data_IF_508372077480
#
_entry.id   IF_508372077480
#
_cell.length_a   1.000
_cell.length_b   1.000
_cell.length_c   1.000
_cell.angle_alpha   90.00
_cell.angle_beta   90.00
_cell.angle_gamma   90.00
#
_symmetry.space_group_name_H-M   'P 1'
#
loop_
_entity.id
_entity.type
_entity.pdbx_description
1 polymer ?
#
# COMPACT_ATOMS: atom_id res chain seq x y z
N UNK A 1 18.01 -8.24 -2.61
CA UNK A 1 18.30 -6.70 -2.87
C UNK A 1 18.67 -5.73 -1.80
N UNK A 2 17.28 -5.60 -1.07
CA UNK A 2 16.83 -5.01 0.09
C UNK A 2 18.13 -5.44 1.08
N UNK A 3 18.42 -6.41 1.73
CA UNK A 3 19.32 -6.65 2.32
C UNK A 3 20.71 -6.65 2.47
N UNK A 4 21.00 -6.98 1.03
CA UNK A 4 22.81 -6.16 0.07
C UNK A 4 22.84 -4.73 0.70
N UNK A 5 21.39 -4.38 0.36
CA UNK A 5 21.64 -2.60 0.21
C UNK A 5 21.67 -2.39 1.76
N UNK A 6 21.24 -2.66 2.66
CA UNK A 6 21.35 -2.71 4.22
C UNK A 6 22.78 -3.10 4.58
N UNK A 7 23.22 -4.26 4.21
CA UNK A 7 24.63 -4.74 4.32
C UNK A 7 26.12 -3.65 3.82
N UNK A 8 25.95 -3.45 2.77
CA UNK A 8 26.31 -2.50 1.48
C UNK A 8 27.23 -1.12 3.05
N UNK A 9 28.55 -0.86 2.90
CA UNK A 9 29.59 -0.16 3.23
C UNK A 9 28.61 1.06 2.49
N UNK A 10 28.59 2.47 3.60
CA UNK A 10 28.26 3.76 2.62
C UNK A 10 28.33 4.79 4.00
N UNK A 11 28.28 5.75 3.29
CA UNK A 11 28.73 6.75 3.76
C UNK A 11 27.15 7.06 4.98
N UNK A 12 27.88 7.81 6.19
CA UNK A 12 26.80 7.91 6.94
C UNK A 12 25.34 8.65 6.83
N UNK A 13 25.91 10.11 6.31
CA UNK A 13 24.61 10.36 5.40
C UNK A 13 23.56 9.32 4.69
N UNK A 14 24.33 9.09 4.27
CA UNK A 14 23.28 7.91 3.20
C UNK A 14 22.46 6.74 3.86
N UNK A 15 23.30 6.79 4.91
CA UNK A 15 22.59 5.62 6.02
C UNK A 15 21.57 6.43 7.05
N UNK A 16 21.91 7.74 6.95
CA UNK A 16 20.54 8.53 7.91
C UNK A 16 19.62 8.38 6.95
N UNK A 17 19.77 8.94 5.71
CA UNK A 17 18.55 9.00 4.41
C UNK A 17 17.73 7.42 4.82
N UNK A 18 18.07 6.23 4.68
CA UNK A 18 17.15 4.75 4.77
C UNK A 18 16.81 4.88 6.38
N UNK A 19 17.55 5.17 7.25
CA UNK A 19 17.01 4.96 8.38
C UNK A 19 16.16 6.08 8.60
N UNK A 20 15.57 6.76 7.93
CA UNK A 20 14.71 8.13 8.14
C UNK A 20 13.45 7.59 7.37
N UNK A 21 13.56 6.90 6.13
CA UNK A 21 12.69 6.36 5.73
C UNK A 21 11.93 5.20 6.21
N UNK A 22 13.08 4.49 6.69
CA UNK A 22 12.52 3.42 7.34
C UNK A 22 11.19 3.47 8.83
N UNK A 23 12.21 4.42 9.56
CA UNK A 23 11.18 4.99 10.19
C UNK A 23 10.09 5.53 9.98
N UNK A 24 9.67 6.32 8.77
CA UNK A 24 8.44 6.78 8.19
C UNK A 24 7.69 5.47 8.31
N UNK A 25 8.41 4.61 7.40
CA UNK A 25 7.55 3.02 6.84
C UNK A 25 7.28 2.34 8.57
N UNK A 26 7.61 2.56 9.36
CA UNK A 26 7.22 1.54 10.16
C UNK A 26 5.97 2.79 10.93
N UNK A 27 6.25 4.23 11.04
CA UNK A 27 5.18 4.65 11.56
C UNK A 27 3.86 4.39 11.28
N UNK A 28 3.78 4.35 9.57
CA UNK A 28 2.66 4.34 8.92
C UNK A 28 1.90 2.73 8.98
N UNK A 29 2.84 1.81 8.90
CA UNK A 29 2.83 0.42 9.49
C UNK A 29 2.13 0.17 10.55
N UNK A 30 2.42 1.00 11.93
CA UNK A 30 2.10 0.72 13.08
C UNK A 30 0.42 1.56 13.39
N UNK A 31 0.41 2.88 12.73
CA UNK A 31 -1.00 2.80 12.07
C UNK A 31 -2.14 2.19 11.94
N UNK A 32 -1.32 1.60 10.49
CA UNK A 32 -1.99 0.36 9.70
C UNK A 32 -2.51 -0.48 10.62
N UNK A 33 -1.92 -0.82 11.36
CA UNK A 33 -2.34 -2.25 12.73
C UNK A 33 -2.96 -1.92 13.32
N UNK A 34 -3.02 -0.72 13.84
CA UNK A 34 -3.76 -0.31 15.02
C UNK A 34 -5.19 0.12 14.43
N UNK A 35 -5.67 0.50 13.15
CA UNK A 35 -6.95 0.70 12.38
C UNK A 35 -7.13 -0.58 12.22
N UNK A 36 -6.37 -1.80 11.54
CA UNK A 36 -7.09 -3.30 11.62
C UNK A 36 -7.52 -3.56 13.13
N UNK A 37 -6.58 -3.52 13.73
CA UNK A 37 -7.28 -4.29 15.22
C UNK A 37 -8.77 -3.38 16.08
N UNK A 38 -8.59 -2.45 15.59
CA UNK A 38 -9.96 -1.53 15.84
C UNK A 38 -11.09 -2.14 14.58
N UNK A 39 -10.76 -2.43 13.29
CA UNK A 39 -11.56 -2.73 12.25
C UNK A 39 -11.90 -4.33 12.83
N UNK A 40 -10.98 -4.80 13.14
CA UNK A 40 -11.38 -6.56 13.82
C UNK A 40 -12.69 -6.48 14.82
N UNK A 41 -11.39 -5.41 15.95
CA UNK A 41 -12.88 -5.52 17.23
C UNK A 41 -14.09 -4.83 17.12
N UNK A 42 -14.46 -3.93 15.82
CA UNK A 42 -15.53 -3.25 15.24
C UNK A 42 -16.72 -4.68 14.90
N UNK A 43 -15.97 -5.47 14.32
CA UNK A 43 -16.88 -6.57 14.23
C UNK A 43 -17.19 -7.67 14.54
N UNK A 44 -16.34 -8.40 15.91
CA UNK A 44 -16.26 -9.14 16.71
C UNK A 44 -17.46 -8.70 18.04
N UNK A 45 -17.02 -7.42 18.54
CA UNK A 45 -17.60 -6.64 19.87
C UNK A 45 -19.26 -7.17 19.89
N UNK A 46 -19.84 -6.30 18.79
CA UNK A 46 -21.69 -6.39 18.15
C UNK A 46 -21.59 -7.92 18.78
N UNK A 47 -21.06 -8.79 18.08
CA UNK A 47 -21.78 -10.32 18.42
C UNK A 47 -21.75 -10.82 19.48
N UNK A 48 -20.51 -10.41 20.26
CA UNK A 48 -20.35 -10.92 21.32
C UNK A 48 -21.00 -10.63 22.50
N UNK A 49 -21.59 -9.16 22.09
CA UNK A 49 -22.79 -8.49 23.41
C UNK A 49 -24.26 -8.88 22.79
N UNK A 50 -24.31 -9.58 21.65
CA UNK A 50 -25.49 -10.14 21.14
C UNK A 50 -26.31 -8.98 20.33
N UNK A 51 -25.96 -8.23 19.66
CA UNK A 51 -26.03 -6.97 18.88
C UNK A 51 -26.04 -7.09 17.05
N UNK A 52 -27.37 -7.26 16.31
CA UNK A 52 -27.23 -8.03 15.76
C UNK A 52 -27.09 -6.54 14.78
N UNK A 53 -25.78 -6.99 13.90
CA UNK A 53 -25.03 -6.03 13.03
C UNK A 53 -25.31 -6.64 11.38
N UNK A 54 -25.63 -7.82 10.87
CA UNK A 54 -26.19 -8.34 9.56
C UNK A 54 -27.41 -8.68 9.66
N UNK A 55 -28.60 -8.75 9.38
CA UNK A 55 -30.36 -8.92 8.80
C UNK A 55 -29.89 -9.59 7.63
N UNK A 56 -29.48 -11.11 7.47
CA UNK A 56 -30.01 -11.93 6.52
C UNK A 56 -31.61 -12.38 6.30
N UNK A 57 -32.11 -11.60 5.40
CA UNK A 57 -33.80 -11.31 5.14
C UNK A 57 -33.98 -12.76 4.71
N UNK A 58 -33.58 -14.21 5.01
CA UNK A 58 -34.34 -14.80 5.19
C UNK A 58 -33.83 -16.64 5.55
N UNK A 59 -33.08 -16.06 6.92
CA UNK A 59 -32.79 -17.41 7.87
C UNK A 59 -33.57 -17.04 9.10
N UNK A 60 -35.47 -17.11 8.84
CA UNK A 60 -35.96 -17.10 10.47
C UNK A 60 -35.56 -17.76 11.46
N UNK A 61 -35.80 -16.96 12.39
CA UNK A 61 -34.92 -18.06 14.40
C UNK A 61 -33.94 -18.26 14.26
N UNK A 62 -32.87 -16.91 14.25
CA UNK A 62 -31.96 -17.59 15.02
C UNK A 62 -31.66 -16.17 16.38
N UNK A 63 -31.66 -16.17 17.56
CA UNK A 63 -31.27 -15.57 18.94
C UNK A 63 -30.15 -15.31 19.19
N UNK A 64 -29.06 -15.98 18.25
CA UNK A 64 -27.54 -14.95 18.66
C UNK A 64 -26.94 -14.34 17.20
N UNK A 65 -27.00 -13.34 17.47
CA UNK A 65 -25.92 -12.47 16.43
C UNK A 65 -24.50 -13.28 16.17
N UNK A 66 -24.04 -13.49 14.75
CA UNK A 66 -23.10 -14.22 14.18
C UNK A 66 -22.88 -13.34 12.72
N UNK A 67 -20.89 -12.92 12.94
CA UNK A 67 -20.54 -11.76 12.03
C UNK A 67 -20.79 -12.29 10.71
N UNK A 68 -21.02 -13.94 10.20
CA UNK A 68 -21.55 -14.02 9.32
C UNK A 68 -22.52 -15.88 9.70
N UNK A 69 -23.68 -15.53 9.17
CA UNK A 69 -25.03 -16.65 9.12
C UNK A 69 -25.00 -17.33 8.18
N UNK A 70 -24.01 -18.33 7.81
CA UNK A 70 -24.12 -19.31 6.52
C UNK A 70 -24.25 -20.43 7.08
N UNK A 71 -24.20 -21.09 8.41
CA UNK A 71 -24.30 -22.37 8.85
C UNK A 71 -25.60 -23.54 8.48
N UNK A 72 -25.44 -24.14 8.10
CA UNK A 72 -26.65 -25.36 7.85
C UNK A 72 -26.94 -25.90 9.58
N UNK A 73 -26.52 -25.86 10.38
CA UNK A 73 -26.93 -26.23 11.48
C UNK A 73 -27.34 -25.38 12.66
N UNK A 74 -27.69 -25.61 13.93
CA UNK A 74 -28.33 -24.79 14.64
C UNK A 74 -27.48 -24.43 15.91
N UNK A 75 -26.93 -23.03 15.20
CA UNK A 75 -25.88 -22.32 15.91
C UNK A 75 -25.87 -21.63 17.22
N UNK A 76 -27.47 -21.78 17.89
CA UNK A 76 -27.67 -21.03 19.31
C UNK A 76 -27.30 -21.78 20.11
N UNK A 77 -27.49 -23.31 20.26
CA UNK A 77 -27.09 -24.17 21.26
C UNK A 77 -25.76 -23.92 21.76
N UNK A 78 -25.36 -23.96 22.77
CA UNK A 78 -24.18 -23.85 23.67
C UNK A 78 -23.66 -25.24 23.61
N UNK A 79 -22.31 -25.57 23.19
CA UNK A 79 -21.49 -24.64 23.02
C UNK A 79 -21.33 -24.49 21.50
N UNK A 80 -22.01 -24.66 20.89
CA UNK A 80 -21.99 -24.64 19.21
C UNK A 80 -21.66 -23.29 18.79
N UNK A 81 -22.49 -22.33 19.63
CA UNK A 81 -22.01 -20.75 19.52
C UNK A 81 -20.61 -20.48 19.78
N UNK A 82 -20.17 -20.31 20.61
CA UNK A 82 -19.08 -20.40 21.39
C UNK A 82 -17.97 -20.97 20.37
N UNK A 83 -17.98 -22.20 19.95
CA UNK A 83 -17.16 -22.49 19.45
C UNK A 83 -17.15 -21.97 17.78
N UNK A 84 -18.10 -21.49 17.32
CA UNK A 84 -18.66 -20.94 15.69
C UNK A 84 -17.98 -19.39 16.13
N UNK A 85 -18.02 -18.65 17.11
CA UNK A 85 -17.45 -17.41 17.59
C UNK A 85 -16.59 -17.57 17.36
N UNK A 86 -15.63 -18.96 18.19
CA UNK A 86 -13.83 -18.52 18.02
C UNK A 86 -13.43 -18.95 16.84
N UNK A 87 -14.28 -19.61 16.09
CA UNK A 87 -13.33 -19.83 14.70
C UNK A 87 -13.74 -18.73 13.54
N UNK A 88 -14.46 -17.79 14.16
CA UNK A 88 -15.17 -16.57 13.71
C UNK A 88 -13.91 -15.87 13.62
N UNK A 89 -13.35 -15.02 14.90
CA UNK A 89 -12.41 -14.49 15.42
C UNK A 89 -11.27 -15.09 15.10
N UNK A 90 -11.23 -16.41 15.17
CA UNK A 90 -9.64 -16.82 14.91
C UNK A 90 -9.68 -16.21 12.75
N UNK A 91 -10.27 -16.47 12.55
CA UNK A 91 -10.64 -16.37 10.93
C UNK A 91 -10.20 -14.67 10.56
N UNK A 92 -10.93 -14.12 11.14
CA UNK A 92 -11.26 -12.82 10.83
C UNK A 92 -9.54 -12.13 11.00
N UNK A 93 -8.57 -12.72 12.58
CA UNK A 93 -7.51 -12.55 13.02
C UNK A 93 -6.85 -12.49 12.00
N UNK A 94 -6.73 -14.13 11.48
CA UNK A 94 -5.68 -15.01 10.43
C UNK A 94 -5.47 -13.96 8.61
N UNK A 95 -7.28 -13.64 8.66
CA UNK A 95 -6.65 -13.03 7.25
C UNK A 95 -6.35 -11.51 7.12
N UNK A 96 -6.74 -10.97 8.64
CA UNK A 96 -6.27 -9.52 8.63
C UNK A 96 -4.27 -9.30 8.77
N UNK A 97 -4.16 -10.39 9.48
CA UNK A 97 -2.78 -10.71 9.14
C UNK A 97 -2.20 -10.91 7.99
N UNK A 98 -2.52 -11.72 7.21
CA UNK A 98 -2.21 -12.37 5.38
C UNK A 98 -2.63 -10.72 5.06
N UNK A 99 -3.22 -10.07 5.05
CA UNK A 99 -3.70 -9.10 4.38
C UNK A 99 -2.46 -7.99 5.07
N UNK A 100 -2.30 -7.78 5.92
CA UNK A 100 -1.51 -6.37 6.46
C UNK A 100 -0.07 -6.78 5.88
N UNK A 101 -0.10 -8.27 6.13
CA UNK A 101 1.59 -8.34 5.45
C UNK A 101 2.00 -7.84 4.50
N UNK A 102 0.94 -8.02 3.45
CA UNK A 102 0.83 -7.47 1.59
C UNK A 102 0.85 -6.08 1.77
N UNK A 103 0.86 -5.27 2.33
CA UNK A 103 0.73 -3.95 2.60
C UNK A 103 1.66 -3.33 2.80
N UNK A 104 1.87 -4.14 4.30
CA UNK A 104 3.39 -3.50 5.05
C UNK A 104 4.63 -3.79 4.15
N UNK A 105 4.62 -4.89 3.48
CA UNK A 105 5.71 -5.06 2.36
C UNK A 105 5.49 -4.31 0.98
N UNK A 106 4.35 -3.69 0.65
CA UNK A 106 4.67 -2.11 -0.44
C UNK A 106 5.29 -1.37 0.19
N UNK A 107 4.84 -0.66 1.65
CA UNK A 107 5.46 0.10 2.50
C UNK A 107 6.44 0.03 2.32
N UNK A 108 7.24 -0.90 3.12
CA UNK A 108 8.23 -0.97 3.52
C UNK A 108 9.28 -0.75 1.94
N UNK A 109 8.83 -1.67 0.97
CA UNK A 109 9.91 -1.64 -0.48
C UNK A 109 9.33 -0.40 -0.76
N UNK A 110 8.54 0.39 -1.05
CA UNK A 110 8.00 1.74 -1.55
C UNK A 110 8.96 2.95 -1.21
N UNK A 111 9.27 2.94 0.87
CA UNK A 111 10.36 3.72 1.54
C UNK A 111 11.46 3.08 1.27
N UNK A 112 11.54 1.97 0.91
CA UNK A 112 13.38 1.70 0.50
C UNK A 112 13.87 2.20 -1.37
N UNK A 113 12.74 1.81 -1.83
CA UNK A 113 13.40 2.48 -3.40
C UNK A 113 13.13 4.25 -2.80
N UNK A 114 12.29 5.14 -2.78
CA UNK A 114 12.62 6.32 -2.19
C UNK A 114 13.83 6.61 -1.46
N UNK A 115 14.88 6.40 -0.67
CA UNK A 115 15.20 6.39 -0.36
C UNK A 115 16.57 5.99 -0.93
N UNK A 116 16.58 4.84 -1.55
CA UNK A 116 18.01 4.34 -2.44
C UNK A 116 17.50 5.55 -3.58
N UNK A 117 16.63 5.78 -4.33
CA UNK A 117 16.75 7.35 -5.36
C UNK A 117 17.43 8.31 -4.72
N UNK A 118 16.71 8.45 -3.61
CA UNK A 118 17.42 10.32 -2.65
C UNK A 118 18.84 9.55 -2.72
N UNK A 119 19.40 9.15 -1.99
CA UNK A 119 21.34 8.75 -2.07
C UNK A 119 21.42 8.39 -3.80
N UNK A 120 21.03 7.84 -4.53
CA UNK A 120 21.64 8.03 -6.06
C UNK A 120 21.41 9.45 -6.50
N UNK A 121 20.50 10.16 -6.16
CA UNK A 121 20.50 11.65 -6.59
C UNK A 121 21.14 12.24 -5.81
N UNK A 122 22.08 11.84 -4.60
CA UNK A 122 23.25 12.61 -3.98
C UNK A 122 24.55 12.33 -4.41
N UNK A 123 24.44 11.15 -4.78
CA UNK A 123 25.66 10.69 -5.52
C UNK A 123 25.64 11.31 -6.92
N UNK A 124 24.60 11.19 -7.42
CA UNK A 124 24.51 11.78 -8.87
C UNK A 124 24.99 13.61 -8.87
N UNK A 125 24.62 14.23 -7.99
CA UNK A 125 25.30 16.07 -7.48
C UNK A 125 26.47 15.92 -7.96
N UNK A 126 27.31 14.81 -6.94
CA UNK A 126 28.51 15.12 -6.46
C UNK A 126 29.66 14.66 -7.79
N UNK A 127 28.81 14.23 -8.70
CA UNK A 127 29.90 13.69 -9.86
C UNK A 127 30.60 14.30 -10.38
N UNK A 128 30.33 15.62 -10.82
CA UNK A 128 30.75 16.48 -11.46
C UNK A 128 32.51 17.43 -11.26
N UNK A 129 31.61 16.89 -9.51
CA UNK A 129 33.10 17.67 -8.74
C UNK A 129 34.65 16.90 -8.52
N UNK A 130 33.91 14.91 -8.87
CA UNK A 130 34.77 14.04 -8.79
C UNK A 130 36.34 13.68 -9.45
N UNK A 131 36.91 13.91 -9.48
CA UNK A 131 38.33 13.51 -10.07
C UNK A 131 38.46 12.31 -10.94
N UNK A 132 37.53 11.45 -10.14
CA UNK A 132 37.78 9.74 -11.07
C UNK A 132 36.71 9.80 -12.09
N UNK A 133 36.22 10.68 -12.73
CA UNK A 133 34.97 10.81 -13.34
C UNK A 133 34.49 10.02 -13.72
N UNK A 134 34.82 8.91 -15.22
CA UNK A 134 34.43 7.31 -15.30
C UNK A 134 34.09 6.70 -14.65
N UNK A 135 35.28 6.73 -13.34
CA UNK A 135 35.06 5.15 -12.44
C UNK A 135 33.70 5.81 -11.44
N UNK A 136 33.56 6.95 -11.19
CA UNK A 136 32.17 7.27 -10.45
C UNK A 136 31.04 6.93 -11.02
N UNK A 137 31.13 7.63 -12.68
CA UNK A 137 29.91 7.55 -13.72
C UNK A 137 29.86 6.63 -13.75
N UNK A 138 30.28 4.82 -13.69
CA UNK A 138 30.39 3.61 -14.03
C UNK A 138 29.54 3.09 -13.09
N UNK A 139 30.00 3.18 -11.92
CA UNK A 139 29.14 3.14 -10.12
C UNK A 139 27.98 3.39 -10.35
N UNK A 140 27.82 5.04 -10.79
CA UNK A 140 26.07 5.25 -10.59
C UNK A 140 25.31 4.58 -11.69
N UNK A 141 25.69 3.80 -13.15
CA UNK A 141 25.26 3.29 -13.97
C UNK A 141 24.71 1.98 -13.35
N UNK A 142 25.42 1.27 -12.71
CA UNK A 142 25.54 -0.30 -12.29
C UNK A 142 24.36 0.37 -11.44
N UNK A 143 24.29 1.03 -10.28
CA UNK A 143 23.26 1.28 -9.79
C UNK A 143 21.91 1.72 -9.51
N UNK A 144 21.99 2.84 -11.22
CA UNK A 144 21.15 3.02 -11.66
C UNK A 144 19.89 1.73 -12.18
N UNK A 145 20.82 1.16 -13.09
CA UNK A 145 20.56 -0.39 -13.50
C UNK A 145 20.13 -1.22 -12.60
N UNK A 146 20.14 -1.58 -11.53
CA UNK A 146 19.87 -2.05 -10.09
C UNK A 146 18.78 -1.73 -9.62
N UNK A 147 18.73 -0.59 -9.42
CA UNK A 147 17.48 0.84 -9.12
C UNK A 147 16.18 -0.10 -10.21
N UNK A 148 16.68 0.29 -11.61
CA UNK A 148 15.64 -0.17 -12.59
C UNK A 148 14.81 -1.44 -12.51
N UNK A 149 16.02 -2.62 -12.03
CA UNK A 149 15.80 -3.92 -12.53
C UNK A 149 14.64 -4.22 -10.77
N UNK A 150 14.95 -3.59 -9.84
CA UNK A 150 14.33 -3.80 -8.47
C UNK A 150 12.81 -3.23 -8.74
N UNK A 151 12.65 -2.05 -9.51
CA UNK A 151 11.59 -1.49 -10.21
C UNK A 151 10.43 -2.40 -10.82
N UNK A 152 11.46 -2.75 -11.82
CA UNK A 152 10.55 -3.79 -12.41
C UNK A 152 10.25 -5.05 -12.01
N UNK A 153 10.66 -5.27 -10.76
CA UNK A 153 10.59 -6.98 -10.38
C UNK A 153 9.01 -6.83 -9.71
N UNK A 154 9.27 -5.35 -8.67
CA UNK A 154 8.15 -4.79 -7.94
C UNK A 154 7.30 -4.89 -8.59
N UNK A 155 6.98 -4.18 -9.81
CA UNK A 155 5.81 -3.94 -10.83
C UNK A 155 5.57 -5.51 -11.14
N UNK A 156 6.27 -6.64 -11.50
CA UNK A 156 5.99 -7.84 -11.64
C UNK A 156 5.25 -8.75 -11.03
N UNK A 157 5.65 -8.33 -9.29
CA UNK A 157 5.11 -8.98 -7.77
C UNK A 157 3.64 -8.15 -7.66
N UNK A 158 3.62 -6.93 -7.52
CA UNK A 158 2.38 -6.03 -7.44
C UNK A 158 1.26 -5.85 -8.23
N UNK A 159 1.68 -6.15 -9.79
CA UNK A 159 0.73 -4.93 -10.58
C UNK A 159 -0.74 -5.86 -10.96
N UNK A 160 -0.60 -7.24 -10.72
CA UNK A 160 -1.40 -8.38 -10.68
C UNK A 160 -2.54 -8.13 -9.45
N UNK A 161 -1.52 -8.32 -8.09
CA UNK A 161 -2.31 -8.05 -6.66
C UNK A 161 -2.88 -6.84 -6.40
N UNK A 162 -2.00 -5.42 -7.06
CA UNK A 162 -3.44 -4.01 -7.17
C UNK A 162 -4.37 -4.17 -7.61
N UNK A 163 -4.16 -4.66 -9.11
CA UNK A 163 -5.86 -5.11 -9.79
C UNK A 163 -7.14 -5.31 -8.84
N UNK A 164 -6.22 -6.67 -8.62
CA UNK A 164 -7.58 -7.68 -8.35
C UNK A 164 -8.02 -7.01 -6.40
N UNK A 165 -7.33 -6.26 -6.25
CA UNK A 165 -7.43 -5.35 -4.86
C UNK A 165 -8.18 -4.49 -5.23
N UNK A 166 -7.87 -3.65 -6.29
CA UNK A 166 -8.81 -2.70 -6.71
C UNK A 166 -10.22 -3.18 -7.04
N UNK A 167 -9.70 -3.94 -7.87
CA UNK A 167 -11.54 -4.35 -8.37
C UNK A 167 -12.50 -5.03 -7.23
N UNK A 168 -11.69 -5.83 -6.10
CA UNK A 168 -12.40 -6.05 -5.09
C UNK A 168 -12.96 -5.27 -4.18
N UNK A 169 -12.26 -3.99 -4.08
CA UNK A 169 -12.69 -2.46 -2.97
C UNK A 169 -13.80 -1.83 -3.90
N UNK A 170 -13.52 -1.88 -5.52
CA UNK A 170 -14.84 -1.22 -5.89
C UNK A 170 -16.16 -2.22 -5.72
N UNK A 171 -16.35 -3.36 -5.87
CA UNK A 171 -17.85 -4.53 -5.63
C UNK A 171 -17.81 -3.63 -4.31
N UNK A 172 -17.03 -4.01 -3.19
CA UNK A 172 -17.06 -3.85 -1.96
C UNK A 172 -17.62 -2.42 -1.67
N UNK A 173 -17.02 -1.40 -2.05
CA UNK A 173 -17.61 0.19 -2.51
C UNK A 173 -18.81 0.10 -2.76
N UNK A 174 -19.40 -0.38 -3.60
CA UNK A 174 -21.03 -0.32 -4.73
C UNK A 174 -22.03 -1.14 -4.08
N UNK A 175 -21.45 -2.06 -2.90
CA UNK A 175 -22.37 -3.10 -2.26
C UNK A 175 -22.57 -2.33 -0.94
N UNK A 176 -21.54 -1.90 -0.34
CA UNK A 176 -21.83 -0.97 0.59
C UNK A 176 -22.55 0.26 0.46
N UNK A 177 -22.66 0.61 -0.26
CA UNK A 177 -23.06 2.14 -0.98
C UNK A 177 -24.69 2.20 -1.09
N UNK A 178 -25.25 0.73 -1.78
CA UNK A 178 -26.18 0.21 -1.90
C UNK A 178 -27.20 -0.33 -0.53
N UNK A 179 -26.61 -0.97 0.04
CA UNK A 179 -26.89 -1.47 1.70
C UNK A 179 -27.30 -0.22 2.46
N UNK A 180 -26.30 0.85 2.45
CA UNK A 180 -26.53 2.06 3.01
C UNK A 180 -27.44 3.00 2.38
N UNK A 181 -28.14 2.93 1.13
CA UNK A 181 -29.04 3.45 0.12
C UNK A 181 -30.51 2.93 0.98
N UNK A 182 -30.56 1.48 0.61
CA UNK A 182 -32.02 0.66 0.94
C UNK A 182 -32.22 1.00 2.78
N UNK A 183 -30.89 0.95 3.30
CA UNK A 183 -31.66 1.47 5.29
C UNK A 183 -31.96 2.71 5.09
N UNK A 184 -31.73 4.00 4.13
CA UNK A 184 -31.80 5.12 4.37
C UNK A 184 -33.24 5.05 3.83
N UNK A 185 -33.67 4.56 3.00
CA UNK A 185 -35.05 4.37 2.16
C UNK A 185 -36.42 4.04 3.01
N UNK A 186 -35.75 2.73 3.82
CA UNK A 186 -36.94 2.52 4.84
C UNK A 186 -36.71 3.72 6.26
N UNK A 187 -38.05 3.23 6.28
CA UNK A 187 -38.51 4.88 7.17
C UNK A 187 -38.67 4.53 8.31
N UNK A 188 -37.84 2.73 9.18
CA UNK A 188 -38.18 2.55 10.63
C UNK A 188 -36.82 2.51 10.54
N UNK A 189 -35.98 3.30 11.38
CA UNK A 189 -34.36 3.56 11.68
C UNK A 189 -34.43 3.25 13.53
N UNK A 190 -34.23 1.45 13.21
CA UNK A 190 -33.57 1.01 14.38
C UNK A 190 -32.36 0.76 14.85
N UNK A 191 -31.89 0.19 16.14
CA UNK A 191 -30.67 0.12 16.15
C UNK A 191 -29.56 -0.88 15.40
N UNK A 192 -30.02 -2.02 14.96
CA UNK A 192 -29.71 -2.51 13.89
C UNK A 192 -29.39 -2.15 12.52
N UNK A 193 -29.90 -1.00 12.36
CA UNK A 193 -29.97 -0.46 10.96
C UNK A 193 -29.02 0.68 11.39
N UNK A 194 -28.77 1.31 12.09
CA UNK A 194 -28.02 1.92 13.01
C UNK A 194 -26.19 1.36 12.94
N UNK A 195 -26.45 0.11 13.48
CA UNK A 195 -24.96 -0.52 13.38
C UNK A 195 -24.31 -1.20 12.17
N UNK A 196 -25.66 -1.44 11.16
CA UNK A 196 -25.36 -1.66 9.95
C UNK A 196 -24.71 -0.32 9.09
N UNK A 197 -25.59 0.42 9.20
CA UNK A 197 -24.66 1.82 8.38
C UNK A 197 -23.17 2.67 9.08
N UNK A 198 -22.87 2.10 10.51
CA UNK A 198 -22.23 2.18 11.37
C UNK A 198 -21.14 1.40 10.41
N UNK A 199 -21.00 0.13 10.61
CA UNK A 199 -20.67 -1.42 10.10
C UNK A 199 -19.60 -0.57 8.51
N UNK A 200 -21.16 -0.33 8.04
CA UNK A 200 -20.38 -0.03 6.30
C UNK A 200 -19.78 1.25 5.83
N UNK A 201 -20.31 2.20 6.95
CA UNK A 201 -19.28 3.15 6.76
C UNK A 201 -17.99 3.28 6.68
N UNK A 202 -18.05 2.67 8.21
CA UNK A 202 -16.41 2.12 8.27
C UNK A 202 -15.67 1.09 7.45
N UNK A 203 -16.19 0.14 6.98
CA UNK A 203 -15.46 -0.61 5.57
C UNK A 203 -15.18 0.32 4.48
N UNK A 204 -16.19 1.55 3.95
CA UNK A 204 -16.14 2.10 3.19
C UNK A 204 -14.36 3.15 3.85
N UNK A 205 -14.36 3.66 4.54
CA UNK A 205 -13.38 4.89 5.03
C UNK A 205 -12.29 3.96 4.95
N UNK A 206 -12.07 2.48 5.25
CA UNK A 206 -11.28 1.86 5.24
C UNK A 206 -10.63 1.47 3.72
N UNK A 207 -11.93 1.12 3.31
CA UNK A 207 -11.43 1.04 1.72
C UNK A 207 -10.21 2.12 0.73
N UNK A 208 -11.12 3.62 1.27
CA UNK A 208 -10.60 4.76 0.60
C UNK A 208 -9.08 4.94 1.46
N UNK A 209 -9.19 4.56 2.44
CA UNK A 209 -7.96 4.78 3.36
C UNK A 209 -6.56 3.55 2.36
N UNK A 210 -7.12 2.27 2.27
CA UNK A 210 -6.29 1.65 1.46
C UNK A 210 -5.72 1.95 -0.25
N UNK A 211 -6.90 2.49 -0.74
CA UNK A 211 -6.45 2.57 -2.02
C UNK A 211 -5.87 4.27 -2.30
N UNK A 212 -6.11 4.70 -0.94
CA UNK A 212 -5.15 6.21 -0.92
C UNK A 212 -3.18 5.89 -0.91
N UNK A 213 -3.28 4.63 0.19
CA UNK A 213 -1.90 4.32 0.46
C UNK A 213 -1.29 3.73 -0.62
N UNK A 214 -2.28 2.86 -2.06
CA UNK A 214 -1.52 2.34 -2.96
C UNK A 214 -0.86 3.60 -3.83
N UNK A 215 -1.91 4.25 -4.06
CA UNK A 215 -1.59 5.77 -5.32
C UNK A 215 -0.64 6.52 -4.87
N UNK A 216 -0.65 6.56 -3.35
CA UNK A 216 0.40 7.89 -2.46
C UNK A 216 1.46 7.09 -2.64
N UNK A 217 1.76 5.71 -2.51
CA UNK A 217 2.97 4.90 -2.76
C UNK A 217 3.57 4.94 -4.19
N UNK A 218 2.96 4.77 -5.49
CA UNK A 218 3.02 4.50 -6.31
C UNK A 218 3.36 6.77 -6.98
N UNK A 219 3.06 7.45 -6.67
CA UNK A 219 3.46 9.19 -5.98
C UNK A 219 4.26 9.15 -5.61
N UNK A 220 4.85 8.94 -4.93
CA UNK A 220 6.35 8.92 -3.87
C UNK A 220 7.12 8.06 -4.31
N UNK A 221 7.36 7.68 -5.08
CA UNK A 221 8.26 6.79 -6.12
C UNK A 221 8.48 7.64 -7.56
N UNK A 222 7.34 7.91 -7.47
CA UNK A 222 7.54 8.86 -9.12
C UNK A 222 8.02 10.23 -9.13
N UNK A 223 7.16 11.22 -7.75
CA UNK A 223 8.32 12.16 -7.03
C UNK A 223 9.51 11.86 -6.98
N UNK A 224 10.06 10.67 -6.43
CA UNK A 224 11.93 10.46 -6.33
C UNK A 224 12.64 10.17 -7.84
N UNK A 225 11.69 9.65 -8.76
CA UNK A 225 12.25 9.50 -10.31
C UNK A 225 12.28 10.85 -10.84
N UNK A 226 11.49 12.00 -10.69
CA UNK A 226 11.22 13.15 -11.40
C UNK A 226 12.33 13.91 -10.37
N UNK A 227 13.12 14.43 -9.44
CA UNK A 227 13.81 14.85 -9.14
C UNK A 227 14.98 14.31 -9.04
N UNK A 228 15.47 12.91 -9.24
CA UNK A 228 16.69 12.21 -9.85
C UNK A 228 16.86 12.74 -11.11
N UNK A 229 15.87 12.75 -12.09
CA UNK A 229 15.91 13.45 -13.25
C UNK A 229 16.24 14.87 -13.46
N UNK A 230 15.02 15.51 -12.90
CA UNK A 230 15.87 17.07 -13.10
C UNK A 230 17.48 16.91 -12.22
N UNK A 231 17.81 16.48 -11.12
CA UNK A 231 18.95 16.83 -10.93
C UNK A 231 19.85 16.32 -11.92
N UNK A 232 19.60 15.12 -12.94
CA UNK A 232 20.42 14.80 -14.25
C UNK A 232 20.48 16.43 -15.07
N UNK A 233 19.84 16.61 -14.90
CA UNK A 233 19.62 17.74 -16.16
C UNK A 233 20.14 19.12 -15.90
N UNK A 234 20.50 19.36 -14.44
CA UNK A 234 21.09 20.42 -13.73
C UNK A 234 22.25 20.65 -13.71
N UNK A 235 22.71 19.04 -13.99
CA UNK A 235 24.70 19.08 -14.15
C UNK A 235 25.06 20.03 -15.08
N UNK A 236 26.13 20.36 -14.63
CA UNK A 236 26.90 21.58 -15.56
C UNK A 236 27.35 20.44 -17.31
N UNK A 237 26.93 19.75 -17.55
CA UNK A 237 27.14 18.41 -18.34
C UNK A 237 27.92 19.63 -20.25
N UNK A 238 27.25 20.69 -20.13
CA UNK A 238 27.68 21.56 -20.96
C UNK A 238 28.73 22.20 -21.28
N UNK A 239 29.52 21.76 -19.65
CA UNK A 239 30.78 22.36 -19.51
C UNK A 239 31.96 21.20 -19.48
N UNK A 240 31.26 19.88 -19.63
CA UNK A 240 32.02 18.91 -19.41
C UNK A 240 32.79 18.54 -20.99
N UNK A 241 34.15 17.69 -20.73
CA UNK A 241 34.32 17.00 -22.79
C UNK A 241 32.96 16.79 -23.25
N UNK A 242 33.06 16.72 -24.27
CA UNK A 242 32.06 16.31 -25.28
C UNK A 242 31.82 14.48 -24.84
N UNK A 243 32.81 14.08 -24.76
CA UNK A 243 32.58 12.05 -24.25
C UNK A 243 31.79 11.87 -22.93
N UNK A 244 32.31 12.71 -22.16
CA UNK A 244 31.95 12.76 -20.77
C UNK A 244 29.89 13.86 -20.47
N UNK A 245 29.63 14.50 -21.55
CA UNK A 245 28.33 15.17 -22.03
C UNK A 245 27.87 14.28 -22.57
N UNK A 246 28.61 13.45 -23.19
CA UNK A 246 27.39 12.58 -24.10
C UNK A 246 27.07 11.53 -23.03
N UNK A 247 27.62 10.81 -22.22
CA UNK A 247 27.34 9.86 -20.91
C UNK A 247 26.15 10.16 -20.18
N UNK A 248 26.05 11.64 -19.72
CA UNK A 248 25.36 12.42 -19.36
C UNK A 248 23.79 12.43 -19.81
N UNK A 249 24.08 12.99 -21.13
CA UNK A 249 22.63 12.93 -22.01
C UNK A 249 22.27 11.86 -22.11
N UNK A 250 22.68 10.44 -22.15
CA UNK A 250 22.04 8.80 -22.22
C UNK A 250 21.28 8.64 -20.77
N UNK A 251 22.01 9.15 -19.94
CA UNK A 251 21.65 9.51 -18.65
C UNK A 251 20.54 10.10 -18.71
N UNK A 252 20.54 11.39 -18.61
CA UNK A 252 19.15 12.29 -19.17
C UNK A 252 17.74 11.36 -19.67
N UNK A 253 18.22 10.99 -20.79
CA UNK A 253 17.35 10.18 -21.62
C UNK A 253 16.80 9.12 -20.92
N UNK A 254 17.34 8.14 -20.01
CA UNK A 254 16.72 7.00 -19.19
C UNK A 254 16.18 7.31 -18.47
N UNK A 255 16.35 8.72 -17.49
CA UNK A 255 15.75 9.53 -16.25
C UNK A 255 14.51 9.77 -16.82
N UNK A 256 14.35 10.51 -17.72
CA UNK A 256 12.87 11.23 -18.68
C UNK A 256 11.84 10.13 -18.83
N UNK A 257 11.93 8.84 -18.18
CA UNK A 257 11.07 7.78 -17.98
C UNK A 257 11.18 7.14 -16.75
N UNK A 258 10.20 8.11 -15.30
CA UNK A 258 10.16 7.61 -14.42
C UNK A 258 9.22 6.35 -13.78
N UNK A 259 10.15 5.74 -13.09
CA UNK A 259 9.61 4.37 -12.55
C UNK A 259 8.01 4.70 -12.04
N UNK A 260 6.89 4.16 -12.65
CA UNK A 260 5.50 4.14 -12.50
C UNK A 260 5.12 2.85 -12.30
N UNK A 261 4.85 2.71 -10.96
CA UNK A 261 3.78 1.44 -10.32
C UNK A 261 2.45 1.31 -11.41
N UNK A 262 1.94 0.56 -11.50
CA UNK A 262 0.45 0.15 -12.15
C UNK A 262 -0.46 -0.85 -11.57
N UNK A 263 -1.61 -0.80 -11.70
CA UNK A 263 -2.71 -1.98 -11.22
C UNK A 263 -2.58 -2.73 -12.88
N UNK A 264 -1.89 -4.05 -12.71
CA UNK A 264 -2.46 -4.59 -14.36
C UNK A 264 -2.11 -4.16 -15.17
N UNK A 265 -0.56 -3.55 -15.24
CA UNK A 265 -0.28 -2.73 -16.43
C UNK A 265 -1.28 -1.88 -17.40
N UNK A 266 -1.70 -1.49 -16.55
CA UNK A 266 -3.25 -0.74 -17.21
C UNK A 266 -3.67 0.66 -16.56
N UNK A 267 -3.18 0.62 -15.19
CA UNK A 267 -3.46 1.76 -14.13
C UNK A 267 -2.70 2.62 -13.90
N UNK A 268 -2.07 3.59 -13.64
CA UNK A 268 -1.27 3.64 -13.00
C UNK A 268 -1.44 4.54 -11.81
N UNK A 269 -0.72 3.92 -11.00
CA UNK A 269 -1.01 4.01 -9.56
C UNK A 269 0.09 5.98 -8.82
N UNK A 270 -1.10 6.73 -9.02
CA UNK A 270 -1.03 7.98 -8.55
C UNK A 270 -2.02 8.89 -7.94
N UNK A 271 -2.04 9.32 -7.92
CA UNK A 271 -3.06 10.63 -6.68
C UNK A 271 -4.31 11.36 -7.59
N UNK A 272 -3.87 11.19 -8.84
CA UNK A 272 -4.62 11.32 -10.37
C UNK A 272 -5.90 10.42 -10.46
N UNK A 273 -5.45 8.77 -9.98
CA UNK A 273 -6.11 7.87 -10.32
C UNK A 273 -6.93 7.60 -9.18
N UNK A 274 -6.77 8.27 -7.97
CA UNK A 274 -7.31 8.28 -6.53
C UNK A 274 -8.70 8.92 -7.23
N UNK A 275 -8.38 10.12 -7.21
CA UNK A 275 -9.45 11.16 -6.98
C UNK A 275 -10.79 11.31 -8.37
N UNK A 276 -9.90 10.33 -9.60
CA UNK A 276 -11.24 9.82 -10.33
C UNK A 276 -12.02 8.93 -10.22
#
# INVERSE_FOLDING_TARGET
MMAEDWMAIKLDTERNVMIKQARIARSIMIIGYIFVALACLSLILPSYFGIEVIDTMNLTNRNKPLPLQTYHYDTDKSPQFELTLLIHTLTILFGGIIYLCLDNSLILITFHIRGQLENFRCRLVRLVCCKNFNKVLNNIIITHLRLIRFANNIENIYSLIILISILNFSVVFCLCGFLITIIFNDRKINETALAQVYLSTTILLCLLINTFLYCGAGQLIIEQCNKVHYAVCDLEWYKLEARKARNIILLMMQTSHPFCMTAGNIIPLTMATFVN
#
